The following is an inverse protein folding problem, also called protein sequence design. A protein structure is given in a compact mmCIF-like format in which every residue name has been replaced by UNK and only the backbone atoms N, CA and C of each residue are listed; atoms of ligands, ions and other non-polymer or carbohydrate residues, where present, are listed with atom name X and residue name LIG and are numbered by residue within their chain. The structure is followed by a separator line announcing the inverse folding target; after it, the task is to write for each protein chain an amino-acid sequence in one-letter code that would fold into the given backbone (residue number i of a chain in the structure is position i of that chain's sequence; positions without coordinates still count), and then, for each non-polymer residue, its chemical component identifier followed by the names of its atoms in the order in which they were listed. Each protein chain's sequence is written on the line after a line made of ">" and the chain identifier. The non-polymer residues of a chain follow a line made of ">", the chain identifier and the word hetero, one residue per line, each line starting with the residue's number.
data_IF_282314181310
#
_entry.id   IF_282314181310
#
_cell.length_a   1.000
_cell.length_b   1.000
_cell.length_c   1.000
_cell.angle_alpha   90.00
_cell.angle_beta   90.00
_cell.angle_gamma   90.00
#
_symmetry.space_group_name_H-M   'P 1'
#
loop_
_entity.id
_entity.type
_entity.pdbx_description
1 polymer ?
#
# COMPACT_ATOMS: atom_id res chain seq x y z
N UNK A 1 -7.00 -18.20 1.84
CA UNK A 1 -5.87 -17.39 2.39
C UNK A 1 -6.27 -16.14 2.85
N UNK A 2 -6.91 -15.51 2.36
CA UNK A 2 -7.73 -14.45 3.03
C UNK A 2 -8.40 -14.69 4.35
N UNK A 3 -9.26 -15.38 4.08
CA UNK A 3 -9.79 -16.23 5.68
C UNK A 3 -9.23 -16.34 6.90
N UNK A 4 -7.67 -16.19 6.48
CA UNK A 4 -7.01 -17.17 7.55
C UNK A 4 -6.47 -15.56 8.04
N UNK A 5 -6.41 -14.78 7.36
CA UNK A 5 -5.87 -13.58 7.87
C UNK A 5 -6.75 -12.48 8.78
N UNK A 6 -7.05 -12.90 10.01
CA UNK A 6 -8.31 -11.92 10.54
C UNK A 6 -7.93 -10.31 10.81
N UNK A 7 -6.46 -9.59 10.82
CA UNK A 7 -6.55 -8.83 11.37
C UNK A 7 -5.76 -7.97 10.23
N UNK A 8 -5.82 -7.82 8.84
CA UNK A 8 -5.60 -6.85 8.12
C UNK A 8 -6.07 -5.80 8.20
N UNK A 9 -4.65 -4.79 8.16
CA UNK A 9 -4.86 -3.53 8.73
C UNK A 9 -4.71 -2.75 7.53
N UNK A 10 -3.73 -3.17 6.17
CA UNK A 10 -3.55 -2.90 5.27
C UNK A 10 -3.53 -3.46 4.35
N UNK A 11 -3.80 -3.11 2.53
CA UNK A 11 -3.50 -3.93 1.98
C UNK A 11 -2.89 -3.15 0.71
N UNK A 12 -1.27 -3.76 0.49
CA UNK A 12 -0.77 -3.27 -0.42
C UNK A 12 -1.11 -3.82 -2.16
N UNK A 13 -1.03 -2.46 -2.60
CA UNK A 13 -1.78 -3.08 -4.05
C UNK A 13 -0.61 -3.24 -5.40
N UNK A 14 0.22 -3.96 -5.29
CA UNK A 14 0.99 -4.03 -5.87
C UNK A 14 0.97 -4.31 -7.88
N UNK A 15 1.95 -3.47 -8.46
CA UNK A 15 1.75 -3.72 -9.76
C UNK A 15 -0.07 -3.47 -10.42
N UNK A 16 0.08 -3.30 -11.23
CA UNK A 16 -1.53 -3.10 -12.22
C UNK A 16 -2.81 -4.19 -12.32
N UNK A 17 -2.20 -5.37 -11.99
CA UNK A 17 -3.37 -6.28 -12.12
C UNK A 17 -3.98 -6.19 -11.15
N UNK A 18 -3.29 -6.06 -9.65
CA UNK A 18 -3.80 -5.81 -8.13
C UNK A 18 -4.69 -4.89 -8.44
N UNK A 19 -4.08 -3.73 -8.76
CA UNK A 19 -4.79 -2.31 -8.87
C UNK A 19 -6.17 -2.24 -9.39
N UNK A 20 -6.47 -3.21 -10.85
CA UNK A 20 -7.26 -3.41 -11.76
C UNK A 20 -8.34 -4.12 -10.64
N UNK A 21 -7.99 -5.27 -10.30
CA UNK A 21 -8.88 -6.04 -9.43
C UNK A 21 -9.47 -5.56 -8.10
N UNK A 22 -9.08 -4.34 -7.43
CA UNK A 22 -9.14 -3.93 -6.26
C UNK A 22 -9.62 -2.45 -6.25
N UNK A 23 -9.41 -1.82 -7.82
CA UNK A 23 -9.78 -0.61 -7.23
C UNK A 23 -10.45 -0.57 -8.77
N UNK A 24 -12.15 -0.77 -8.53
CA UNK A 24 -12.45 -0.89 -10.28
C UNK A 24 -12.51 1.17 -10.96
N UNK A 25 -12.69 1.71 -9.73
CA UNK A 25 -12.60 3.29 -10.79
C UNK A 25 -11.06 3.89 -10.44
N UNK A 26 -10.04 3.26 -10.03
CA UNK A 26 -8.72 4.06 -10.81
C UNK A 26 -8.86 4.81 -11.93
N UNK A 27 -8.24 5.87 -11.78
CA UNK A 27 -7.11 6.82 -13.12
C UNK A 27 -7.01 5.23 -13.55
N UNK A 28 -6.35 6.07 -15.20
CA UNK A 28 -6.38 4.93 -16.62
C UNK A 28 -4.39 4.89 -16.04
N UNK A 29 -3.92 5.82 -15.74
CA UNK A 29 -2.57 5.55 -15.35
C UNK A 29 -2.18 4.77 -14.42
N UNK A 30 -0.98 4.23 -14.01
CA UNK A 30 -0.21 3.90 -12.98
C UNK A 30 0.04 5.30 -11.64
N UNK A 31 1.11 6.54 -12.65
CA UNK A 31 1.01 7.60 -11.85
C UNK A 31 0.07 8.52 -11.31
N UNK A 32 -0.83 8.83 -11.81
CA UNK A 32 -2.60 9.27 -11.65
C UNK A 32 -3.09 8.35 -10.41
N UNK A 33 -2.82 6.90 -10.14
CA UNK A 33 -3.40 6.18 -9.47
C UNK A 33 -2.57 6.54 -8.55
N UNK A 34 -1.12 5.85 -8.39
CA UNK A 34 -0.52 6.20 -7.01
C UNK A 34 -0.56 7.71 -6.60
N UNK A 35 -0.95 8.70 -7.13
CA UNK A 35 -1.04 10.45 -6.82
C UNK A 35 -2.24 10.57 -6.02
N UNK A 36 -3.13 9.84 -6.46
CA UNK A 36 -4.39 9.70 -5.74
C UNK A 36 -4.26 8.86 -4.58
N UNK A 37 -3.31 7.91 -3.92
CA UNK A 37 -3.52 7.13 -2.68
C UNK A 37 -4.15 6.99 -1.65
N UNK A 38 -4.10 8.58 -1.02
CA UNK A 38 -5.03 9.07 -0.08
C UNK A 38 -6.38 8.46 -0.46
N UNK A 39 -6.89 8.28 -1.47
CA UNK A 39 -8.73 8.00 -1.85
C UNK A 39 -8.95 6.35 -1.56
N UNK A 40 -7.85 5.76 -0.99
CA UNK A 40 -8.32 4.46 -0.53
C UNK A 40 -7.22 4.30 0.29
N UNK A 41 -6.82 4.76 1.36
CA UNK A 41 -6.04 4.91 2.50
C UNK A 41 -7.05 4.82 3.42
N UNK A 42 -6.73 4.14 4.84
CA UNK A 42 -5.67 2.78 4.83
C UNK A 42 -5.47 1.64 4.75
N UNK A 43 -6.84 1.29 3.44
CA UNK A 43 -7.17 0.19 3.59
C UNK A 43 -6.50 -0.18 2.22
N UNK A 44 -6.23 0.22 1.46
CA UNK A 44 -5.40 0.03 0.00
C UNK A 44 -4.82 0.86 -0.42
N UNK A 45 -3.19 0.64 -0.31
CA UNK A 45 -2.25 1.41 -0.76
C UNK A 45 -1.51 1.05 -2.03
N UNK A 46 -1.85 1.68 -3.54
CA UNK A 46 -1.80 1.44 -4.68
C UNK A 46 -0.19 1.59 -5.10
N UNK A 47 0.46 0.30 -4.95
CA UNK A 47 2.27 0.52 -5.32
C UNK A 47 2.55 0.33 -6.98
N UNK A 48 4.05 0.62 -7.35
CA UNK A 48 4.68 0.38 -8.49
C UNK A 48 5.00 -1.05 -8.42
N UNK A 49 4.91 -1.79 -9.61
CA UNK A 49 5.88 -3.37 -9.11
C UNK A 49 7.33 -2.97 -8.86
N UNK A 50 7.86 -4.21 -7.95
CA UNK A 50 9.26 -3.84 -7.55
C UNK A 50 9.95 -4.04 -8.63
N UNK A 51 9.67 -4.09 -10.47
CA UNK A 51 10.54 -4.37 -11.07
C UNK A 51 11.50 -3.23 -11.30
N UNK A 52 12.98 -3.81 -11.38
CA UNK A 52 13.98 -3.18 -12.10
C UNK A 52 13.33 -1.83 -13.27
N UNK A 53 12.69 -2.44 -14.03
CA UNK A 53 12.15 -1.43 -14.68
C UNK A 53 11.28 -0.31 -14.70
N UNK A 54 10.68 -0.45 -13.26
CA UNK A 54 10.41 1.00 -12.19
C UNK A 54 11.20 1.83 -11.40
N UNK A 55 12.64 1.28 -11.96
CA UNK A 55 14.05 2.49 -11.48
C UNK A 55 13.60 4.08 -12.17
N UNK A 56 13.29 4.02 -13.35
CA UNK A 56 13.15 5.34 -14.06
C UNK A 56 11.52 5.89 -13.56
N UNK A 57 10.72 5.15 -13.42
CA UNK A 57 9.30 6.04 -12.45
C UNK A 57 9.74 6.39 -11.26
N UNK A 58 10.82 5.83 -10.78
CA UNK A 58 10.56 6.20 -9.27
C UNK A 58 11.54 7.36 -9.20
N UNK A 59 12.51 7.73 -10.07
CA UNK A 59 13.43 8.76 -10.35
C UNK A 59 12.45 9.90 -10.89
N UNK A 60 11.57 9.53 -11.88
CA UNK A 60 10.87 10.55 -12.47
C UNK A 60 9.36 11.30 -11.25
N UNK A 61 9.30 10.27 -10.02
CA UNK A 61 8.29 10.71 -9.40
C UNK A 61 8.52 10.69 -7.86
N UNK A 62 9.38 11.55 -7.52
CA UNK A 62 10.21 11.54 -6.19
C UNK A 62 9.60 11.68 -4.90
N UNK A 63 8.43 12.29 -5.00
CA UNK A 63 7.12 12.56 -4.09
C UNK A 63 6.49 11.10 -3.80
N UNK A 64 6.96 9.61 -4.53
CA UNK A 64 6.13 8.92 -3.86
C UNK A 64 6.87 8.31 -2.65
N UNK A 65 8.89 8.62 -2.52
CA UNK A 65 8.94 8.20 -1.29
C UNK A 65 9.31 9.11 -0.28
N UNK A 66 8.98 10.44 -1.14
CA UNK A 66 8.63 11.19 0.20
C UNK A 66 7.03 11.24 0.88
N UNK A 67 6.35 11.35 0.08
CA UNK A 67 4.57 10.85 0.91
C UNK A 67 4.56 9.72 1.36
N UNK A 68 4.66 8.57 -0.04
CA UNK A 68 3.81 7.68 0.09
C UNK A 68 4.32 6.38 1.17
N UNK A 69 5.85 6.65 0.89
CA UNK A 69 6.66 5.34 1.87
C UNK A 69 6.43 5.93 3.74
N UNK A 70 6.80 7.24 4.28
CA UNK A 70 7.02 7.60 5.06
C UNK A 70 5.36 7.07 5.97
N UNK A 71 4.56 7.58 4.42
CA UNK A 71 2.62 6.90 5.26
C UNK A 71 2.32 5.35 5.49
N UNK A 72 3.10 4.77 4.84
CA UNK A 72 3.00 3.42 4.87
C UNK A 72 4.23 2.82 6.46
N UNK A 73 5.22 3.77 5.95
CA UNK A 73 5.89 3.04 7.45
C UNK A 73 5.44 3.50 9.41
N UNK A 74 4.70 4.60 8.61
CA UNK A 74 4.12 5.36 10.16
C UNK A 74 2.55 4.44 10.47
N UNK A 75 2.03 3.87 9.35
CA UNK A 75 0.98 2.88 9.82
C UNK A 75 1.17 1.77 10.41
N UNK A 76 2.45 1.37 9.83
CA UNK A 76 2.85 -0.04 9.70
C UNK A 76 3.88 -0.22 11.15
N UNK A 77 4.37 0.77 11.39
CA UNK A 77 5.13 1.36 12.91
C UNK A 77 3.87 1.00 14.22
N UNK A 78 2.66 1.83 13.79
CA UNK A 78 1.70 2.07 14.59
C UNK A 78 1.19 0.47 14.85
N UNK A 79 0.33 0.03 13.96
CA UNK A 79 -0.30 -1.34 14.00
C UNK A 79 0.90 -2.47 14.91
N UNK A 80 2.05 -2.72 14.62
CA UNK A 80 3.68 -3.43 15.18
C UNK A 80 3.64 -3.11 16.90
N UNK A 81 3.41 -2.00 17.20
CA UNK A 81 3.07 -1.19 18.42
C UNK A 81 1.81 -1.44 19.34
N UNK A 82 0.84 -1.71 18.79
CA UNK A 82 -1.08 -1.51 19.17
C UNK A 82 -0.62 -3.60 19.32
N UNK A 83 0.36 -4.17 19.06
CA UNK A 83 0.66 -5.65 19.37
C UNK A 83 1.11 -5.89 20.33
N UNK A 84 1.38 -5.41 21.14
CA UNK A 84 2.06 -5.40 22.79
C UNK A 84 1.13 -6.14 23.46
N UNK A 85 -0.13 -6.50 23.09
CA UNK A 85 -0.80 -7.27 24.74
C UNK A 85 -1.16 -8.60 24.08
N UNK A 86 -0.76 -9.75 25.29
CA UNK A 86 -1.01 -10.97 26.14
C UNK A 86 -0.12 -12.15 24.98
N UNK A 87 0.59 -12.93 25.08
CA UNK A 87 1.05 -14.34 25.06
C UNK A 87 -0.14 -15.18 25.65
N UNK A 88 -1.29 -14.47 25.96
CA UNK A 88 -2.54 -15.58 26.80
C UNK A 88 -3.37 -15.18 26.02
N UNK A 89 -3.64 -15.12 24.63
CA UNK A 89 -5.28 -15.03 23.46
C UNK A 89 -5.87 -16.84 23.84
N UNK A 90 -6.41 -16.79 24.39
CA UNK A 90 -7.52 -17.98 24.56
C UNK A 90 -8.13 -18.60 22.61
#
# INVERSE_FOLDING_TARGET
>A
MLPLLPQVGMTLLIGQYAQQRYLPDRPKTLTDTIRQWRNWAPRYIPMPHPSPRNTLWLKKNPWFEAEVVPYIREYVHQQLKGEKRDPRGK
#
